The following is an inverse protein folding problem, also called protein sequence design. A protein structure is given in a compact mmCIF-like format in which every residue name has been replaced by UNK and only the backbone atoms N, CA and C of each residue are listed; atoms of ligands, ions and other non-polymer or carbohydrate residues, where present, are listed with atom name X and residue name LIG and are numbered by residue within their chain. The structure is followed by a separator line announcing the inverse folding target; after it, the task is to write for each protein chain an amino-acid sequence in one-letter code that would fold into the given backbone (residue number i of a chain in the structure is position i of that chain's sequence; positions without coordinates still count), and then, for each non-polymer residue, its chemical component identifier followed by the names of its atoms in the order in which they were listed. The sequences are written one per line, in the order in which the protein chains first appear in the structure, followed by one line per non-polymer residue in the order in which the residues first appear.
data_IF_995985221824
#
_entry.id   IF_995985221824
#
_cell.length_a   1.000
_cell.length_b   1.000
_cell.length_c   1.000
_cell.angle_alpha   90.00
_cell.angle_beta   90.00
_cell.angle_gamma   90.00
#
_symmetry.space_group_name_H-M   'P 1'
#
loop_
_entity.id
_entity.type
_entity.pdbx_description
1 polymer ?
#
# COMPACT_ATOMS: atom_id res chain seq x y z
N UNK A 1 34.27 -60.93 3.78
CA UNK A 1 33.57 -60.07 3.22
C UNK A 1 32.90 -58.75 4.08
N UNK A 2 33.65 -57.87 4.07
CA UNK A 2 32.73 -56.72 4.54
C UNK A 2 31.98 -55.90 4.05
N UNK A 3 30.19 -56.16 4.54
CA UNK A 3 29.27 -54.92 3.79
C UNK A 3 29.11 -54.14 4.70
N UNK A 4 29.47 -53.27 4.80
CA UNK A 4 29.58 -51.74 6.01
C UNK A 4 28.27 -51.12 5.39
N UNK A 5 27.41 -50.78 5.80
CA UNK A 5 26.44 -49.33 5.81
C UNK A 5 26.59 -48.24 5.19
N UNK A 6 24.69 -48.40 4.69
CA UNK A 6 24.79 -47.10 4.47
C UNK A 6 23.25 -46.79 4.61
N UNK A 7 22.70 -46.28 5.92
CA UNK A 7 21.99 -45.82 6.30
C UNK A 7 21.40 -44.37 5.93
N UNK A 8 20.71 -44.67 4.92
CA UNK A 8 20.47 -42.83 5.00
C UNK A 8 18.98 -42.18 5.90
N UNK A 9 19.23 -41.59 6.92
CA UNK A 9 18.85 -40.54 7.98
C UNK A 9 18.54 -39.58 6.99
N UNK A 10 16.30 -40.16 6.58
CA UNK A 10 15.93 -38.62 6.55
C UNK A 10 15.58 -38.20 7.64
N UNK A 11 16.52 -36.53 7.41
CA UNK A 11 15.95 -35.69 8.21
C UNK A 11 14.91 -34.97 7.97
N UNK A 12 13.44 -35.20 9.31
CA UNK A 12 12.16 -34.24 9.03
C UNK A 12 12.62 -32.33 8.87
N UNK A 13 12.29 -31.88 7.84
CA UNK A 13 12.14 -30.65 7.84
C UNK A 13 10.94 -30.57 8.46
N UNK A 14 10.51 -29.74 9.90
CA UNK A 14 9.48 -29.20 10.18
C UNK A 14 9.19 -27.74 9.37
N UNK A 15 8.72 -27.96 8.28
CA UNK A 15 7.72 -26.78 7.91
C UNK A 15 6.68 -26.01 8.78
N UNK A 16 7.28 -25.24 9.49
CA UNK A 16 6.56 -23.99 10.10
C UNK A 16 5.72 -23.11 9.46
N UNK A 17 4.30 -23.24 9.56
CA UNK A 17 3.55 -22.17 8.41
C UNK A 17 3.39 -20.82 9.24
N UNK A 18 4.11 -20.08 8.82
CA UNK A 18 3.90 -18.71 9.58
C UNK A 18 1.99 -17.91 9.27
N UNK A 19 1.86 -18.03 10.41
CA UNK A 19 0.35 -17.85 10.19
C UNK A 19 0.62 -16.61 9.69
N UNK A 20 -0.62 -15.90 8.48
CA UNK A 20 -0.14 -14.72 8.48
C UNK A 20 -0.78 -13.66 9.10
N UNK A 21 -0.37 -12.48 10.05
CA UNK A 21 -0.99 -11.92 11.01
C UNK A 21 -1.91 -10.90 10.33
N UNK A 22 -2.84 -10.85 10.63
CA UNK A 22 -4.21 -10.00 10.31
C UNK A 22 -3.32 -8.14 9.59
N UNK A 23 -4.01 -8.38 8.31
CA UNK A 23 -3.69 -7.06 7.95
C UNK A 23 -4.46 -6.16 8.33
N UNK A 24 -3.47 -4.78 8.34
CA UNK A 24 -4.39 -3.59 8.78
C UNK A 24 -5.77 -3.39 7.96
N UNK A 25 -5.85 -3.53 6.83
CA UNK A 25 -6.68 -3.45 6.04
C UNK A 25 -7.87 -4.02 6.18
N UNK A 26 -7.93 -5.01 7.35
CA UNK A 26 -9.02 -6.30 7.61
C UNK A 26 -9.56 -5.16 8.88
N UNK A 27 -9.21 -4.24 9.35
CA UNK A 27 -9.56 -3.64 10.31
C UNK A 27 -10.48 -2.43 10.05
N UNK A 28 -11.12 -2.02 10.44
CA UNK A 28 -12.11 -0.46 10.40
C UNK A 28 -11.15 0.66 10.54
N UNK A 29 -11.18 1.81 9.63
CA UNK A 29 -10.77 2.88 9.24
C UNK A 29 -11.03 3.89 10.31
N UNK A 30 -10.39 4.45 11.71
CA UNK A 30 -11.36 5.50 11.79
C UNK A 30 -10.34 7.31 11.74
N UNK A 31 -11.38 7.78 11.63
CA UNK A 31 -11.38 9.35 11.51
C UNK A 31 -9.75 9.95 12.60
N UNK A 32 -9.10 10.31 11.89
CA UNK A 32 -7.79 11.09 12.75
C UNK A 32 -7.94 12.48 12.18
N UNK A 33 -8.76 13.45 13.12
CA UNK A 33 -8.99 14.79 13.09
C UNK A 33 -7.49 15.90 13.26
N UNK A 34 -7.25 14.80 14.27
CA UNK A 34 -5.90 16.30 14.67
C UNK A 34 -4.94 15.86 13.70
N UNK A 35 -4.46 15.55 12.84
CA UNK A 35 -3.99 15.96 11.03
C UNK A 35 -4.86 16.42 10.43
N UNK A 36 -6.47 16.64 10.33
CA UNK A 36 -7.09 17.19 9.06
C UNK A 36 -7.75 16.65 8.98
N UNK A 37 -8.64 17.24 8.06
CA UNK A 37 -10.04 16.51 7.23
C UNK A 37 -9.37 15.50 6.55
N UNK A 38 -10.12 14.62 6.22
CA UNK A 38 -9.71 13.57 5.54
C UNK A 38 -8.42 12.30 5.89
N UNK A 39 -8.53 12.58 7.03
CA UNK A 39 -7.06 11.75 7.61
C UNK A 39 -7.75 10.60 7.98
N UNK A 40 -7.33 9.60 8.25
CA UNK A 40 -7.86 8.60 8.86
C UNK A 40 -6.65 7.63 9.33
N UNK A 41 -6.91 7.02 10.68
CA UNK A 41 -6.01 6.14 11.26
C UNK A 41 -5.81 4.58 10.89
N UNK A 42 -4.71 4.12 11.05
CA UNK A 42 -4.05 3.34 10.05
C UNK A 42 -4.15 2.26 11.29
N UNK A 43 -4.74 1.20 11.37
CA UNK A 43 -5.44 0.20 12.53
C UNK A 43 -4.19 -0.23 12.74
N UNK A 44 -3.89 -0.33 14.20
CA UNK A 44 -2.77 -1.09 15.09
C UNK A 44 -1.61 0.14 15.12
N UNK A 45 -1.61 1.43 14.60
CA UNK A 45 -0.45 2.10 14.43
C UNK A 45 -1.06 3.72 15.34
N UNK A 46 -0.28 4.63 15.39
CA UNK A 46 -0.16 5.99 15.71
C UNK A 46 -0.58 6.60 14.37
N UNK A 47 0.31 6.19 13.14
CA UNK A 47 0.22 6.94 12.13
C UNK A 47 -1.15 7.13 11.44
N UNK A 48 -1.59 8.40 11.10
CA UNK A 48 -2.83 8.62 10.16
C UNK A 48 -2.19 9.10 8.85
N UNK A 49 -3.38 8.40 7.74
CA UNK A 49 -3.08 8.31 6.49
C UNK A 49 -4.51 8.92 5.42
N UNK A 50 -4.06 9.77 4.59
CA UNK A 50 -4.96 10.63 3.35
C UNK A 50 -4.42 9.89 1.99
N UNK A 51 -5.63 9.57 1.57
CA UNK A 51 -5.51 9.61 0.07
C UNK A 51 -6.53 10.82 -0.65
N UNK A 52 -5.73 10.87 -1.48
CA UNK A 52 -6.62 12.44 -2.44
C UNK A 52 -6.19 12.24 -3.78
N UNK A 53 -6.72 12.93 -4.58
CA UNK A 53 -6.51 13.10 -6.15
C UNK A 53 -7.22 13.81 -6.70
N UNK A 54 -7.31 13.68 -7.96
CA UNK A 54 -8.12 14.09 -8.95
C UNK A 54 -8.28 13.59 -10.42
N UNK A 55 -9.09 13.23 -10.89
CA UNK A 55 -9.23 12.86 -12.52
C UNK A 55 -10.12 13.71 -13.43
N UNK A 56 -9.20 13.99 -14.21
CA UNK A 56 -9.76 14.87 -15.78
C UNK A 56 -9.97 13.95 -16.85
N UNK A 57 -11.29 14.34 -17.34
CA UNK A 57 -11.15 13.67 -19.05
C UNK A 57 -12.14 14.12 -19.57
N UNK A 58 -11.53 14.36 -21.18
CA UNK A 58 -11.94 15.54 -22.40
C UNK A 58 -12.27 14.41 -23.62
N UNK A 59 -13.04 15.18 -24.44
CA UNK A 59 -13.28 14.80 -25.59
C UNK A 59 -12.94 15.41 -26.58
N UNK A 60 -12.04 15.46 -27.00
CA UNK A 60 -11.80 16.54 -28.87
C UNK A 60 -11.92 15.44 -29.71
N UNK A 61 -13.25 16.49 -30.29
CA UNK A 61 -14.09 15.99 -31.94
C UNK A 61 -13.82 17.08 -32.70
N UNK A 62 -13.11 16.48 -33.78
CA UNK A 62 -12.63 17.23 -35.06
C UNK A 62 -13.23 15.65 -36.64
N UNK A 63 -13.23 17.01 -37.50
CA UNK A 63 -13.60 16.18 -38.61
C UNK A 63 -12.62 15.35 -39.21
N UNK A 64 -10.95 14.59 -38.85
CA UNK A 64 -10.26 13.82 -38.70
C UNK A 64 -9.53 13.10 -37.95
N UNK A 65 -10.32 13.58 -36.53
CA UNK A 65 -9.77 12.63 -35.18
C UNK A 65 -10.77 12.72 -34.37
N UNK A 66 -10.85 12.01 -33.11
CA UNK A 66 -11.43 11.83 -32.31
C UNK A 66 -10.54 11.55 -31.49
N UNK A 67 -10.38 12.07 -30.20
CA UNK A 67 -9.48 12.03 -29.10
C UNK A 67 -9.92 11.87 -27.73
N UNK A 68 -9.84 11.33 -26.31
CA UNK A 68 -10.50 11.15 -25.49
C UNK A 68 -9.07 10.99 -24.28
N UNK A 69 -8.69 12.40 -23.61
CA UNK A 69 -7.79 12.87 -22.92
C UNK A 69 -8.11 12.18 -21.58
N UNK A 70 -7.36 11.96 -21.00
CA UNK A 70 -7.83 11.00 -19.57
C UNK A 70 -6.46 11.08 -18.65
N UNK A 71 -6.61 12.30 -17.49
CA UNK A 71 -5.40 12.64 -16.69
C UNK A 71 -6.25 11.94 -15.40
N UNK A 72 -5.01 11.58 -14.81
CA UNK A 72 -5.12 11.17 -12.82
C UNK A 72 -3.80 11.83 -12.35
N UNK A 73 -4.54 11.93 -11.29
CA UNK A 73 -3.45 12.38 -9.83
C UNK A 73 -4.09 11.97 -8.97
N UNK A 74 -3.39 11.42 -8.06
CA UNK A 74 -3.29 10.45 -6.53
C UNK A 74 -2.08 11.21 -5.44
N UNK A 75 -2.45 11.40 -4.64
CA UNK A 75 -1.30 11.36 -3.46
C UNK A 75 -2.41 10.99 -2.33
N UNK A 76 -0.67 10.25 -1.30
CA UNK A 76 -0.71 9.46 -0.31
C UNK A 76 -0.16 10.61 0.76
N UNK A 77 -0.71 10.78 2.17
CA UNK A 77 -0.01 11.41 2.74
C UNK A 77 0.23 10.84 4.43
N UNK A 78 1.26 10.83 4.57
CA UNK A 78 1.17 9.63 5.93
C UNK A 78 1.85 10.42 7.34
N UNK A 79 1.18 10.43 8.46
CA UNK A 79 2.32 11.63 9.67
C UNK A 79 1.49 10.42 10.79
N UNK A 80 2.81 10.84 11.59
CA UNK A 80 3.11 10.13 12.74
C UNK A 80 3.28 10.75 13.43
N UNK A 81 3.04 10.84 15.03
CA UNK A 81 3.60 11.58 15.97
C UNK A 81 4.85 10.16 16.59
N UNK A 82 5.67 10.64 16.46
CA UNK A 82 7.06 9.89 16.84
C UNK A 82 7.59 10.50 18.02
N UNK A 83 8.60 9.63 18.90
CA UNK A 83 9.19 10.20 20.18
C UNK A 83 10.08 10.96 19.88
N UNK A 84 11.04 11.07 18.39
CA UNK A 84 11.55 12.08 18.01
C UNK A 84 11.26 13.56 17.45
N UNK A 85 9.61 13.39 17.30
CA UNK A 85 8.82 14.59 16.73
C UNK A 85 7.77 13.86 15.85
N UNK A 86 7.26 15.11 14.97
CA UNK A 86 6.28 14.52 14.03
C UNK A 86 7.39 14.42 12.32
N UNK A 87 6.59 13.17 12.05
CA UNK A 87 6.97 12.32 11.02
C UNK A 87 6.36 12.52 9.82
N UNK A 88 6.54 13.31 8.77
CA UNK A 88 5.45 12.76 7.90
C UNK A 88 6.06 12.39 6.36
N UNK A 89 5.09 11.26 5.65
CA UNK A 89 5.78 10.69 4.41
C UNK A 89 4.54 11.23 3.31
N UNK A 90 4.89 12.21 2.04
CA UNK A 90 4.18 12.48 1.08
C UNK A 90 4.36 11.79 -0.11
N UNK A 91 3.53 10.93 -1.04
CA UNK A 91 3.66 10.54 -2.77
C UNK A 91 2.65 11.27 -3.27
N UNK A 92 3.22 11.76 -4.53
CA UNK A 92 2.20 12.20 -5.61
C UNK A 92 2.76 11.35 -6.61
N UNK A 93 1.77 10.95 -7.53
CA UNK A 93 1.69 10.15 -9.00
C UNK A 93 0.81 10.42 -9.75
N UNK A 94 1.29 11.07 -10.97
CA UNK A 94 0.67 11.67 -11.84
C UNK A 94 0.75 10.80 -13.21
N UNK A 95 -0.81 10.79 -13.79
CA UNK A 95 -0.46 9.39 -15.22
C UNK A 95 -1.50 10.10 -15.90
N UNK A 96 -1.81 10.00 -17.14
CA UNK A 96 -2.43 10.14 -18.14
C UNK A 96 -1.93 11.01 -19.53
N UNK A 97 -2.59 11.60 -20.67
CA UNK A 97 -1.95 12.31 -21.71
C UNK A 97 -3.00 13.28 -22.36
N UNK A 98 -2.22 14.50 -22.53
CA UNK A 98 -2.94 15.34 -22.86
C UNK A 98 -3.34 15.33 -24.46
#
# INVERSE_FOLDING_TARGET
MRCLGLCLALVPFSASAFERAPHPSEAPMEPCPSQGAGFFRIPGTSSCIRLSGRVTAGADVGPRRHTVPVQGRIAVDSRTDSALGPVRSFVRIEAGQR
#
